data_IF_539198456818
#
_entry.id   IF_539198456818
#
_cell.length_a   1.000
_cell.length_b   1.000
_cell.length_c   1.000
_cell.angle_alpha   90.00
_cell.angle_beta   90.00
_cell.angle_gamma   90.00
#
_symmetry.space_group_name_H-M   'P 1'
#
loop_
_entity.id
_entity.type
_entity.pdbx_description
1 polymer ?
#
# COMPACT_ATOMS: atom_id res chain seq x y z
N UNK A 1 8.20 48.29 17.56
CA UNK A 1 8.20 47.54 17.94
C UNK A 1 7.70 46.95 16.39
N UNK A 2 8.26 45.60 15.81
CA UNK A 2 7.06 44.81 14.49
C UNK A 2 5.93 44.41 14.83
N UNK A 3 4.99 45.03 13.37
CA UNK A 3 3.46 45.09 13.93
C UNK A 3 2.90 43.44 13.31
N UNK A 4 2.75 42.54 14.51
CA UNK A 4 2.65 41.48 14.61
C UNK A 4 1.79 40.97 13.31
N UNK A 5 0.92 41.82 12.91
CA UNK A 5 -0.59 41.40 12.36
C UNK A 5 0.17 41.31 10.87
N UNK A 6 1.29 42.08 10.67
CA UNK A 6 2.12 42.83 9.15
C UNK A 6 2.25 41.33 8.68
N UNK A 7 3.82 41.19 10.12
CA UNK A 7 4.62 39.51 10.25
C UNK A 7 3.72 38.34 9.56
N UNK A 8 2.59 38.04 10.04
CA UNK A 8 1.78 37.13 9.83
C UNK A 8 0.80 37.23 8.66
N UNK A 9 0.29 38.48 8.15
CA UNK A 9 0.11 38.61 6.24
C UNK A 9 1.08 38.56 5.79
N UNK A 10 2.34 38.56 5.63
CA UNK A 10 3.20 38.58 5.13
C UNK A 10 3.87 37.41 4.60
N UNK A 11 4.18 36.31 6.17
CA UNK A 11 4.62 34.93 5.80
C UNK A 11 3.11 34.20 5.34
N UNK A 12 1.87 34.65 5.13
CA UNK A 12 0.89 33.93 4.44
C UNK A 12 1.42 33.98 3.06
N UNK A 13 1.05 35.07 2.99
CA UNK A 13 1.68 35.52 1.51
C UNK A 13 3.10 34.91 0.79
N UNK A 14 3.52 34.85 1.63
CA UNK A 14 5.00 33.91 0.93
C UNK A 14 4.95 32.55 0.84
N UNK A 15 4.02 31.61 1.62
CA UNK A 15 3.76 30.73 1.73
C UNK A 15 2.55 30.09 0.91
N UNK A 16 1.63 30.96 0.67
CA UNK A 16 0.67 30.46 -0.27
C UNK A 16 1.43 31.04 -2.06
N UNK A 17 2.04 31.53 -2.43
CA UNK A 17 3.30 31.84 -3.24
C UNK A 17 4.18 30.69 -3.39
N UNK A 18 4.62 30.38 -2.65
CA UNK A 18 5.35 28.85 -2.70
C UNK A 18 4.63 27.43 -3.19
N UNK A 19 3.35 27.41 -2.50
CA UNK A 19 2.62 26.61 -2.96
C UNK A 19 1.89 26.41 -4.05
N UNK A 20 1.46 27.90 -4.45
CA UNK A 20 1.47 28.21 -5.90
C UNK A 20 2.71 27.48 -6.98
N UNK A 21 3.90 28.42 -6.67
CA UNK A 21 5.35 27.50 -7.25
C UNK A 21 5.28 26.65 -7.32
N UNK A 22 4.65 25.48 -6.48
CA UNK A 22 5.47 24.05 -6.76
C UNK A 22 4.00 23.36 -7.35
N UNK A 23 2.75 23.79 -7.34
CA UNK A 23 1.84 23.63 -8.03
C UNK A 23 1.71 23.73 -9.64
N UNK A 24 2.58 24.99 -9.78
CA UNK A 24 2.53 25.02 -11.17
C UNK A 24 3.31 24.21 -12.12
N UNK A 25 4.28 23.50 -11.23
CA UNK A 25 5.78 22.90 -11.95
C UNK A 25 4.84 21.68 -12.19
N UNK A 26 4.71 21.73 -13.73
CA UNK A 26 3.95 20.85 -14.65
C UNK A 26 5.41 20.14 -15.55
N UNK A 27 5.60 18.79 -15.93
CA UNK A 27 5.62 18.38 -15.54
C UNK A 27 6.22 17.90 -13.50
N UNK A 28 5.71 17.19 -12.83
CA UNK A 28 6.49 17.47 -11.43
C UNK A 28 8.21 17.09 -11.76
N UNK A 29 8.95 17.13 -10.63
CA UNK A 29 10.01 16.72 -10.57
C UNK A 29 10.13 15.10 -10.30
N UNK A 30 10.91 15.06 -11.07
CA UNK A 30 11.22 13.35 -10.95
C UNK A 30 11.62 12.70 -9.14
N UNK A 31 11.14 11.69 -9.15
CA UNK A 31 11.29 10.98 -8.16
C UNK A 31 12.82 10.75 -7.95
N UNK A 32 13.29 10.96 -6.45
CA UNK A 32 14.54 10.29 -6.35
C UNK A 32 15.09 9.12 -6.49
N UNK A 33 16.21 8.46 -6.79
CA UNK A 33 16.73 6.93 -6.95
C UNK A 33 16.11 6.17 -5.98
N UNK A 34 16.20 6.45 -4.58
CA UNK A 34 15.73 5.91 -3.18
C UNK A 34 14.15 5.61 -3.68
N UNK A 35 13.42 6.43 -4.09
CA UNK A 35 12.12 6.64 -3.75
C UNK A 35 11.52 5.45 -4.92
N UNK A 36 12.39 5.45 -6.19
CA UNK A 36 11.90 4.81 -7.53
C UNK A 36 12.06 2.87 -6.66
N UNK A 37 13.25 3.27 -6.56
CA UNK A 37 13.62 2.05 -5.97
C UNK A 37 12.72 1.01 -4.59
N UNK A 38 12.16 1.62 -3.78
CA UNK A 38 11.11 1.61 -2.57
C UNK A 38 10.01 1.29 -3.40
N UNK A 39 9.65 1.94 -4.13
CA UNK A 39 8.21 1.91 -4.80
C UNK A 39 8.33 0.38 -5.46
N UNK A 40 9.04 0.65 -6.58
CA UNK A 40 9.46 -0.69 -7.12
C UNK A 40 10.07 -2.34 -6.25
N UNK A 41 10.44 -2.03 -5.03
CA UNK A 41 10.75 -2.98 -3.86
C UNK A 41 9.45 -3.66 -3.86
N UNK A 42 8.99 -2.66 -3.06
CA UNK A 42 7.65 -3.09 -1.99
C UNK A 42 6.27 -3.31 -3.59
N UNK A 43 6.40 -2.72 -4.46
CA UNK A 43 5.35 -3.89 -5.15
C UNK A 43 5.60 -4.95 -5.90
N UNK A 44 6.86 -5.37 -5.96
CA UNK A 44 7.42 -6.64 -6.16
C UNK A 44 7.28 -7.38 -5.08
N UNK A 45 7.34 -7.00 -3.64
CA UNK A 45 7.04 -8.24 -2.85
C UNK A 45 5.38 -8.25 -2.38
N UNK A 46 4.87 -7.27 -2.62
CA UNK A 46 2.66 -7.27 -2.74
C UNK A 46 2.49 -8.24 -3.42
N UNK A 47 3.20 -7.79 -4.78
CA UNK A 47 2.89 -9.04 -5.88
C UNK A 47 3.43 -10.39 -5.51
N UNK A 48 3.89 -11.02 -4.59
CA UNK A 48 4.49 -12.29 -4.43
C UNK A 48 3.62 -13.11 -3.99
N UNK A 49 3.58 -14.62 -4.73
CA UNK A 49 2.72 -15.51 -4.61
C UNK A 49 2.17 -15.79 -3.24
N UNK A 50 2.68 -15.73 -2.38
CA UNK A 50 2.22 -15.86 -0.94
C UNK A 50 1.86 -14.86 -0.43
N UNK A 51 1.65 -13.55 -0.75
CA UNK A 51 0.60 -12.59 -0.58
C UNK A 51 -0.82 -12.52 -0.98
N UNK A 52 -0.97 -13.31 -2.15
CA UNK A 52 -2.13 -12.95 -2.95
C UNK A 52 -2.93 -14.19 -3.70
N UNK A 53 -1.90 -15.39 -3.51
CA UNK A 53 -2.18 -16.60 -4.30
C UNK A 53 -3.97 -16.96 -3.23
N UNK A 54 -4.67 -17.71 -3.89
CA UNK A 54 -5.99 -18.35 -2.80
C UNK A 54 -6.72 -19.38 -3.27
N UNK A 55 -7.09 -20.20 -2.43
CA UNK A 55 -7.69 -21.56 -2.60
C UNK A 55 -8.78 -21.66 -1.50
N UNK A 56 -9.69 -22.49 -2.79
CA UNK A 56 -11.01 -22.57 -1.77
C UNK A 56 -10.45 -23.90 -0.24
N UNK A 57 -11.19 -23.68 0.52
CA UNK A 57 -11.20 -24.33 1.90
C UNK A 57 -12.30 -25.41 2.02
N UNK A 58 -11.58 -27.02 1.71
CA UNK A 58 -12.18 -27.99 1.69
C UNK A 58 -13.40 -28.35 2.24
N UNK A 59 -13.85 -27.66 3.72
CA UNK A 59 -14.74 -27.53 4.37
C UNK A 59 -16.17 -26.73 4.24
N UNK A 60 -15.62 -25.51 3.90
CA UNK A 60 -16.76 -24.50 3.60
C UNK A 60 -16.39 -23.49 2.52
N UNK A 61 -15.64 -23.41 1.72
CA UNK A 61 -15.21 -23.68 0.21
C UNK A 61 -15.07 -21.99 0.01
N UNK A 62 -14.88 -21.13 1.44
CA UNK A 62 -14.26 -19.97 1.10
C UNK A 62 -13.07 -19.57 0.55
N UNK A 63 -12.91 -18.79 -0.34
CA UNK A 63 -11.27 -18.05 -0.71
C UNK A 63 -10.45 -17.89 0.70
N UNK A 64 -9.32 -18.41 0.30
CA UNK A 64 -8.79 -18.05 1.44
C UNK A 64 -7.31 -17.88 1.00
N UNK A 65 -6.33 -17.25 1.79
CA UNK A 65 -4.94 -17.13 1.33
C UNK A 65 -4.14 -18.68 1.56
N UNK A 66 -3.23 -19.33 0.56
CA UNK A 66 -2.85 -20.12 0.12
C UNK A 66 -1.61 -20.45 1.80
N UNK A 67 -1.45 -19.48 2.21
CA UNK A 67 -0.40 -19.43 3.56
C UNK A 67 -1.57 -19.34 4.52
N UNK A 68 -2.43 -19.69 4.64
CA UNK A 68 -3.37 -19.77 6.08
C UNK A 68 -4.46 -20.99 6.07
N UNK A 69 -3.86 -21.63 4.83
CA UNK A 69 -4.20 -22.89 4.15
C UNK A 69 -3.88 -24.00 4.67
N UNK A 70 -4.49 -25.51 5.43
CA UNK A 70 -3.34 -27.28 5.41
C UNK A 70 -3.80 -27.63 4.25
N UNK A 71 -2.47 -28.37 3.88
CA UNK A 71 -3.05 -29.66 2.97
C UNK A 71 -3.82 -30.43 3.44
N UNK A 72 -4.91 -31.03 2.81
CA UNK A 72 -5.47 -32.02 3.57
C UNK A 72 -4.31 -33.03 3.93
N UNK A 73 -4.49 -33.86 2.54
CA UNK A 73 -2.92 -34.65 2.75
C UNK A 73 -2.10 -34.19 3.90
N UNK A 74 -1.87 -33.36 4.44
CA UNK A 74 -0.95 -33.36 6.11
C UNK A 74 -1.92 -33.85 7.10
N UNK A 75 -2.77 -33.88 7.00
CA UNK A 75 -3.78 -33.72 8.50
C UNK A 75 -4.43 -35.06 8.33
N UNK A 76 -4.47 -36.20 9.92
CA UNK A 76 -5.26 -37.62 10.37
C UNK A 76 -6.61 -36.65 10.21
N UNK A 77 -7.02 -36.48 9.64
CA UNK A 77 -9.18 -36.81 9.54
C UNK A 77 -9.68 -37.50 8.94
N UNK A 78 -10.69 -37.84 9.50
CA UNK A 78 -11.51 -38.34 8.70
C UNK A 78 -11.94 -37.23 7.35
N UNK A 79 -12.11 -37.84 6.18
CA UNK A 79 -12.23 -36.61 5.11
C UNK A 79 -13.98 -37.12 4.64
N UNK A 80 -14.50 -38.14 5.11
CA UNK A 80 -15.46 -38.66 4.32
C UNK A 80 -16.79 -38.19 4.95
N UNK A 81 -16.44 -37.20 5.58
CA UNK A 81 -18.05 -36.24 6.00
C UNK A 81 -17.85 -35.34 4.79
N UNK A 82 -16.54 -34.71 3.86
CA UNK A 82 -17.05 -33.67 3.05
C UNK A 82 -17.28 -34.42 1.44
N UNK A 83 -17.32 -35.86 1.29
CA UNK A 83 -18.10 -36.71 0.14
C UNK A 83 -19.72 -36.41 0.51
N UNK A 84 -20.60 -35.30 -0.69
CA UNK A 84 -21.68 -35.92 -1.00
C UNK A 84 -22.91 -37.10 -1.53
#
# INVERSE_FOLDING_TARGET
>A
MSNPEKYKSNNLKAVKKHQIKLATQFPPQPLTDKLQHTIISDFCNDIKPNKFEETGCAVCGKLTLLTELLKLANLNLNLDILYQ
#
